data_IF_294137962032
#
_entry.id   IF_294137962032
#
_cell.length_a   1.000
_cell.length_b   1.000
_cell.length_c   1.000
_cell.angle_alpha   90.00
_cell.angle_beta   90.00
_cell.angle_gamma   90.00
#
_symmetry.space_group_name_H-M   'P 1'
#
loop_
_entity.id
_entity.type
_entity.pdbx_description
1 polymer ?
#
# COMPACT_ATOMS: atom_id res chain seq x y z
N UNK A 1 -7.27 -2.85 -12.48
CA UNK A 1 -6.37 -3.07 -11.44
C UNK A 1 -5.55 -1.58 -12.00
N UNK A 2 -4.91 -0.74 -11.09
CA UNK A 2 -4.85 0.89 -11.33
C UNK A 2 -2.99 0.93 -10.54
N UNK A 3 -2.06 0.73 -11.37
CA UNK A 3 -1.05 0.85 -10.69
C UNK A 3 0.33 0.98 -11.91
N UNK A 4 0.06 1.23 -13.14
CA UNK A 4 0.86 1.51 -13.75
C UNK A 4 0.55 2.42 -14.90
N UNK A 5 1.82 3.13 -16.29
CA UNK A 5 1.10 3.57 -16.84
C UNK A 5 -0.15 2.93 -17.60
N UNK A 6 0.09 1.81 -18.32
CA UNK A 6 -0.56 1.04 -19.26
C UNK A 6 -1.79 1.10 -18.25
N UNK A 7 -2.45 1.09 -17.01
CA UNK A 7 -4.07 1.10 -16.89
C UNK A 7 -4.29 2.03 -16.28
N UNK A 8 -2.81 3.65 -16.29
CA UNK A 8 -4.15 4.79 -16.21
C UNK A 8 -4.55 4.95 -17.76
N UNK A 9 -3.75 4.68 -18.39
CA UNK A 9 -3.96 5.22 -19.88
C UNK A 9 -5.04 4.61 -20.13
N UNK A 10 -5.43 3.33 -20.24
CA UNK A 10 -6.78 2.37 -20.04
C UNK A 10 -7.86 3.04 -19.45
N UNK A 11 -7.49 3.38 -18.44
CA UNK A 11 -8.41 3.57 -17.97
C UNK A 11 -9.46 5.15 -17.69
N UNK A 12 -8.19 6.30 -18.23
CA UNK A 12 -8.41 7.40 -18.80
C UNK A 12 -9.51 7.13 -20.40
N UNK A 13 -8.73 6.33 -21.47
CA UNK A 13 -9.49 5.54 -22.61
C UNK A 13 -11.42 5.05 -22.16
N UNK A 14 -11.55 4.68 -20.90
CA UNK A 14 -12.87 4.35 -20.72
C UNK A 14 -13.49 5.37 -19.57
N UNK A 15 -13.18 6.75 -19.52
CA UNK A 15 -13.99 7.66 -19.38
C UNK A 15 -13.27 8.53 -17.81
N UNK A 16 -12.75 7.60 -17.47
CA UNK A 16 -12.24 7.48 -15.88
C UNK A 16 -11.94 9.29 -15.47
N UNK A 17 -12.24 10.04 -14.51
CA UNK A 17 -11.53 11.20 -13.92
C UNK A 17 -10.96 11.41 -12.85
N UNK A 18 -10.14 10.23 -12.60
CA UNK A 18 -8.74 9.82 -11.95
C UNK A 18 -8.58 8.63 -11.26
N UNK A 19 -7.53 8.17 -10.51
CA UNK A 19 -7.25 7.48 -9.93
C UNK A 19 -7.48 7.06 -8.61
N UNK A 20 -8.53 6.16 -7.88
CA UNK A 20 -9.01 6.88 -6.80
C UNK A 20 -7.59 5.38 -5.77
N UNK A 21 -7.14 4.97 -7.01
CA UNK A 21 -6.53 3.83 -6.01
C UNK A 21 -5.11 3.30 -6.78
N UNK A 22 -4.25 4.23 -6.92
CA UNK A 22 -2.40 3.71 -7.14
C UNK A 22 -2.03 2.72 -6.29
N UNK A 23 -1.51 1.58 -6.38
CA UNK A 23 -1.29 0.78 -5.53
C UNK A 23 0.79 0.40 -5.52
N UNK A 24 1.25 1.23 -4.93
CA UNK A 24 2.61 1.29 -5.31
C UNK A 24 3.76 -0.24 -4.85
N UNK A 25 3.29 -0.91 -4.62
CA UNK A 25 3.44 -2.12 -4.39
C UNK A 25 3.57 -3.03 -5.66
N UNK A 26 2.55 -2.82 -6.58
CA UNK A 26 2.61 -3.15 -8.15
C UNK A 26 3.73 -2.62 -8.87
N UNK A 27 4.21 -1.46 -8.42
CA UNK A 27 5.70 -0.93 -8.75
C UNK A 27 6.82 -2.34 -8.48
N UNK A 28 6.65 -2.62 -7.59
CA UNK A 28 8.18 -3.10 -6.31
C UNK A 28 7.97 -4.05 -6.70
N UNK A 29 7.16 -5.01 -7.65
CA UNK A 29 7.63 -6.25 -8.38
C UNK A 29 8.66 -6.86 -9.60
N UNK A 30 8.30 -5.65 -10.02
CA UNK A 30 9.43 -5.77 -11.09
C UNK A 30 11.28 -6.23 -11.03
N UNK A 31 11.76 -7.27 -12.04
CA UNK A 31 12.65 -7.97 -11.32
C UNK A 31 13.99 -7.44 -10.05
N UNK A 32 14.51 -6.42 -11.31
CA UNK A 32 15.46 -5.26 -10.70
C UNK A 32 14.84 -4.47 -9.50
N UNK A 33 13.42 -4.24 -9.00
CA UNK A 33 13.05 -3.68 -7.50
C UNK A 33 13.30 -4.46 -6.66
N UNK A 34 12.54 -5.63 -6.81
CA UNK A 34 12.38 -6.64 -6.15
C UNK A 34 14.23 -6.68 -5.38
N UNK A 35 14.92 -7.09 -6.25
CA UNK A 35 16.25 -7.18 -5.86
C UNK A 35 16.88 -6.10 -4.99
N UNK A 36 16.56 -4.75 -4.95
CA UNK A 36 16.51 -3.56 -4.17
C UNK A 36 16.04 -3.47 -3.26
N UNK A 37 14.99 -4.18 -3.62
CA UNK A 37 13.48 -3.87 -2.08
C UNK A 37 14.17 -5.68 -0.80
N UNK A 38 14.52 -6.46 -1.51
CA UNK A 38 15.40 -7.25 -0.52
C UNK A 38 17.10 -6.80 -0.14
N UNK A 39 17.81 -6.02 -0.89
CA UNK A 39 19.11 -5.36 -0.51
C UNK A 39 18.74 -4.56 0.99
N UNK A 40 17.30 -3.46 0.54
CA UNK A 40 16.76 -2.63 1.68
C UNK A 40 16.53 -3.19 3.28
N UNK A 41 15.90 -4.65 2.77
CA UNK A 41 15.17 -5.25 4.01
C UNK A 41 16.27 -6.32 4.73
N UNK A 42 17.02 -7.00 3.81
CA UNK A 42 18.27 -7.80 4.69
C UNK A 42 19.16 -7.22 5.07
N UNK A 43 19.88 -6.19 4.12
CA UNK A 43 21.30 -5.85 3.73
C UNK A 43 21.86 -4.89 4.97
N UNK A 44 22.75 -3.98 5.25
CA UNK A 44 23.32 -3.05 5.99
C UNK A 44 23.16 -1.74 5.63
N UNK A 45 22.84 -1.20 7.22
CA UNK A 45 22.21 -0.13 7.14
C UNK A 45 22.96 0.76 5.64
N UNK A 46 24.02 0.72 5.10
CA UNK A 46 24.67 1.34 3.58
C UNK A 46 24.14 0.93 2.33
N UNK A 47 23.63 -0.75 1.97
CA UNK A 47 23.27 -1.44 1.48
C UNK A 47 21.76 -0.69 1.42
N UNK A 48 21.25 -0.75 2.00
CA UNK A 48 19.71 -0.44 2.39
C UNK A 48 19.10 1.27 1.97
N UNK A 49 20.75 2.33 2.33
CA UNK A 49 20.41 3.43 1.77
C UNK A 49 20.60 4.03 0.23
N UNK A 50 21.27 2.72 0.01
CA UNK A 50 21.93 2.69 -1.58
C UNK A 50 20.85 2.11 -2.22
N UNK A 51 20.24 1.23 -1.65
CA UNK A 51 18.91 0.08 -2.38
C UNK A 51 17.57 1.39 -2.42
N UNK A 52 17.44 2.40 -1.46
CA UNK A 52 16.30 3.25 -0.98
C UNK A 52 16.68 4.33 -2.10
N UNK A 53 17.97 4.65 -2.68
CA UNK A 53 18.30 5.46 -3.65
C UNK A 53 17.34 5.16 -4.88
N UNK A 54 17.58 3.86 -5.23
CA UNK A 54 17.70 2.50 -6.90
C UNK A 54 16.03 2.94 -6.88
N UNK A 55 15.39 2.33 -5.37
CA UNK A 55 13.75 2.20 -5.53
C UNK A 55 13.27 3.81 -5.66
N UNK A 56 13.66 4.90 -5.58
CA UNK A 56 13.04 6.31 -5.38
C UNK A 56 13.48 6.64 -7.05
N UNK A 57 14.46 6.30 -7.81
CA UNK A 57 14.55 6.75 -9.24
C UNK A 57 13.43 5.80 -9.63
N UNK A 58 13.15 4.20 -9.54
CA UNK A 58 12.31 3.65 -10.44
C UNK A 58 10.69 4.24 -10.13
N UNK A 59 10.63 4.52 -8.89
CA UNK A 59 9.07 4.87 -8.48
C UNK A 59 8.69 6.60 -9.22
N UNK A 60 9.66 7.31 -8.93
CA UNK A 60 9.56 8.86 -9.29
C UNK A 60 9.05 8.40 -11.19
N UNK A 61 10.20 7.55 -11.73
CA UNK A 61 9.89 7.48 -13.22
C UNK A 61 8.67 7.13 -13.44
N UNK A 62 8.07 6.23 -12.96
CA UNK A 62 6.76 5.47 -12.72
C UNK A 62 5.58 6.71 -12.94
N UNK A 63 5.76 7.37 -11.78
CA UNK A 63 4.74 8.23 -10.66
C UNK A 63 4.66 9.60 -12.19
N UNK A 64 5.95 9.78 -13.17
CA UNK A 64 6.05 10.61 -13.75
C UNK A 64 4.61 9.99 -15.25
N UNK A 65 5.38 9.33 -15.10
CA UNK A 65 4.35 8.29 -16.62
C UNK A 65 3.06 8.15 -16.09
N UNK A 66 2.65 8.04 -14.76
CA UNK A 66 1.00 8.22 -14.57
C UNK A 66 0.49 9.60 -14.58
N UNK A 67 1.50 10.67 -14.24
CA UNK A 67 0.73 12.00 -14.07
C UNK A 67 0.58 12.14 -15.62
N UNK A 68 1.60 12.19 -16.48
CA UNK A 68 1.59 12.37 -17.84
C UNK A 68 0.14 11.90 -18.54
N UNK A 69 -0.09 10.51 -18.42
CA UNK A 69 -1.54 10.04 -18.70
C UNK A 69 -2.46 11.06 -18.20
N UNK A 70 -2.34 10.93 -16.95
CA UNK A 70 -4.09 11.56 -16.07
C UNK A 70 -3.66 13.34 -16.63
N UNK A 71 -2.64 13.49 -16.74
CA UNK A 71 -2.99 15.60 -17.43
C UNK A 71 -4.18 16.02 -16.33
N UNK A 72 -3.57 15.88 -15.04
CA UNK A 72 -4.14 17.56 -14.18
C UNK A 72 -5.40 16.70 -13.51
N UNK A 73 -5.58 15.25 -13.80
CA UNK A 73 -6.38 14.47 -12.56
C UNK A 73 -6.11 13.93 -11.83
N UNK A 74 -6.87 14.10 -10.82
CA UNK A 74 -6.51 13.56 -9.38
C UNK A 74 -5.57 11.96 -9.32
N UNK A 75 -4.52 12.09 -8.66
CA UNK A 75 -3.93 10.00 -8.56
C UNK A 75 -3.72 10.13 -7.08
N UNK A 76 -4.47 9.05 -6.39
CA UNK A 76 -4.60 8.59 -5.24
C UNK A 76 -3.56 7.72 -5.24
N UNK A 77 -2.43 8.04 -4.32
CA UNK A 77 -1.27 6.73 -4.36
C UNK A 77 -1.47 6.50 -2.90
N UNK A 78 -1.78 5.01 -2.82
CA UNK A 78 -1.55 4.46 -1.46
C UNK A 78 0.32 4.33 -1.21
N UNK A 79 0.15 4.44 -0.14
CA UNK A 79 2.09 3.85 0.75
C UNK A 79 1.76 2.38 0.60
N UNK A 80 3.07 1.74 1.06
CA UNK A 80 3.26 0.46 1.24
C UNK A 80 2.50 -0.05 1.82
N UNK A 81 1.89 -1.26 1.81
CA UNK A 81 0.61 -2.36 2.40
C UNK A 81 1.18 -3.10 2.76
N UNK A 82 2.09 -4.39 1.65
CA UNK A 82 2.15 -5.60 2.09
C UNK A 82 3.21 -5.65 3.34
N UNK A 83 3.49 -6.77 4.21
CA UNK A 83 4.35 -7.39 4.89
C UNK A 83 5.42 -7.02 3.91
N UNK A 84 6.81 -6.79 4.86
CA UNK A 84 8.31 -7.21 3.88
C UNK A 84 8.60 -8.84 3.56
N UNK A 85 8.04 -9.33 4.36
CA UNK A 85 8.28 -11.31 3.81
C UNK A 85 7.78 -11.52 2.25
N UNK A 86 6.91 -10.84 2.19
CA UNK A 86 5.98 -10.90 0.65
C UNK A 86 7.07 -10.96 -0.52
N UNK A 87 8.48 -9.98 0.01
CA UNK A 87 9.16 -9.62 -1.37
C UNK A 87 10.13 -10.65 -1.25
N UNK A 88 10.32 -11.47 0.24
CA UNK A 88 11.72 -12.23 0.13
C UNK A 88 11.50 -13.42 -0.37
N UNK A 89 12.23 -14.41 -0.97
CA UNK A 89 12.41 -15.95 -2.17
C UNK A 89 11.65 -16.36 -0.85
N UNK A 90 11.25 -17.41 -0.50
CA UNK A 90 10.99 -18.60 -0.63
C UNK A 90 12.48 -19.58 0.20
N UNK A 91 11.77 -19.78 1.99
CA UNK A 91 12.88 -21.05 1.79
C UNK A 91 13.57 -21.96 1.19
N UNK A 92 12.39 -22.89 0.21
CA UNK A 92 12.91 -23.48 -0.93
C UNK A 92 13.22 -23.38 -2.23
N UNK A 93 13.38 -22.08 -2.12
CA UNK A 93 14.37 -21.08 -3.81
C UNK A 93 15.81 -21.11 -3.73
N UNK A 94 16.61 -22.20 -3.46
CA UNK A 94 17.64 -22.42 -3.42
C UNK A 94 18.59 -21.96 -3.80
N UNK A 95 18.52 -21.82 -5.44
CA UNK A 95 19.57 -20.91 -6.67
C UNK A 95 18.98 -19.80 -5.71
N UNK A 96 18.15 -18.85 -5.66
CA UNK A 96 17.64 -17.32 -5.74
C UNK A 96 18.39 -17.07 -3.71
N UNK A 97 17.96 -17.50 -3.14
CA UNK A 97 18.66 -18.03 -1.65
C UNK A 97 20.36 -17.81 -1.79
N UNK A 98 20.59 -18.14 -2.91
CA UNK A 98 22.15 -18.28 -2.89
C UNK A 98 22.94 -16.84 -3.23
N UNK A 99 21.82 -16.61 -4.53
CA UNK A 99 22.26 -15.35 -5.38
C UNK A 99 22.88 -14.18 -4.01
N UNK A 100 21.17 -14.20 -3.58
CA UNK A 100 20.85 -13.25 -2.88
C UNK A 100 22.42 -13.30 -1.50
N UNK A 101 22.78 -14.13 -0.95
CA UNK A 101 23.19 -14.17 0.04
C UNK A 101 24.89 -13.69 -0.37
N UNK A 102 25.27 -14.31 -1.72
CA UNK A 102 26.60 -13.88 -2.24
C UNK A 102 26.27 -12.23 -2.35
N UNK A 103 25.27 -11.47 -3.13
CA UNK A 103 24.99 -10.31 -3.10
C UNK A 103 25.38 -9.46 -2.14
N UNK A 104 24.58 -10.05 -0.85
CA UNK A 104 24.48 -9.46 0.33
C UNK A 104 25.64 -9.48 1.16
N UNK A 105 26.21 -10.36 0.70
CA UNK A 105 28.03 -10.66 2.34
C UNK A 105 27.36 -11.36 3.07
N UNK A 106 26.39 -12.54 3.00
CA UNK A 106 25.92 -13.44 4.03
C UNK A 106 26.57 -14.54 3.26
N UNK A 107 26.25 -15.47 4.39
CA UNK A 107 26.55 -17.17 4.39
C UNK A 107 25.08 -17.36 4.24
N UNK A 108 24.67 -18.54 3.26
CA UNK A 108 23.28 -19.21 3.19
C UNK A 108 22.42 -19.37 4.45
N UNK A 109 22.91 -19.85 5.40
CA UNK A 109 22.84 -20.32 7.24
C UNK A 109 21.70 -19.09 7.52
N UNK A 110 22.84 -17.96 7.91
CA UNK A 110 22.58 -16.53 7.92
C UNK A 110 21.29 -16.17 7.30
N UNK A 111 21.39 -16.50 5.98
CA UNK A 111 20.28 -15.22 5.26
C UNK A 111 18.75 -16.29 5.29
N UNK A 112 19.04 -17.37 5.42
CA UNK A 112 17.71 -18.55 5.70
C UNK A 112 16.83 -17.87 7.15
N UNK A 113 17.92 -17.81 8.04
CA UNK A 113 17.84 -17.30 9.45
C UNK A 113 17.05 -15.76 9.68
N UNK A 114 17.30 -15.28 8.79
CA UNK A 114 17.09 -13.51 8.51
C UNK A 114 15.58 -13.79 7.80
N UNK A 115 15.59 -15.11 6.48
CA UNK A 115 14.15 -14.72 5.72
C UNK A 115 13.30 -15.66 7.30
N UNK A 116 13.20 -16.53 7.87
CA UNK A 116 12.54 -17.16 9.00
C UNK A 116 11.77 -16.18 9.92
N UNK A 117 13.02 -15.52 10.28
CA UNK A 117 12.50 -14.36 11.34
C UNK A 117 11.75 -13.64 10.92
N UNK A 118 11.73 -13.35 9.81
CA UNK A 118 10.56 -12.01 9.53
C UNK A 118 9.34 -12.93 8.90
N UNK A 119 9.11 -14.17 8.68
CA UNK A 119 7.70 -14.80 8.64
C UNK A 119 6.55 -14.43 10.02
N UNK A 120 5.86 -14.64 9.59
CA UNK A 120 4.75 -14.18 10.66
C UNK A 120 3.84 -14.87 10.01
N UNK A 121 2.90 -15.36 11.27
CA UNK A 121 2.19 -16.63 11.33
C UNK A 121 0.61 -15.91 10.43
N UNK A 122 0.49 -14.38 10.90
CA UNK A 122 -0.83 -13.87 10.25
C UNK A 122 0.25 -12.77 9.28
N UNK A 123 0.29 -12.89 8.20
CA UNK A 123 0.32 -12.06 7.11
C UNK A 123 -0.79 -10.39 6.90
N UNK A 124 -1.98 -11.12 7.46
CA UNK A 124 -3.27 -9.73 6.96
C UNK A 124 -3.18 -8.82 7.63
N UNK A 125 -2.69 -9.38 9.90
CA UNK A 125 -2.81 -8.41 10.69
C UNK A 125 -1.45 -8.51 11.51
N UNK A 126 -0.12 -8.58 10.77
CA UNK A 126 0.94 -8.50 11.50
C UNK A 126 1.68 -6.84 10.87
N UNK A 127 3.06 -6.72 10.63
CA UNK A 127 3.77 -5.60 10.62
C UNK A 127 3.89 -4.97 8.69
N UNK A 128 2.65 -4.31 8.67
CA UNK A 128 2.32 -3.94 7.31
C UNK A 128 1.85 -2.56 7.33
N UNK A 129 1.76 -1.89 6.11
CA UNK A 129 0.79 -0.87 6.26
C UNK A 129 1.25 0.65 6.97
N UNK A 130 0.62 1.80 7.82
CA UNK A 130 1.18 2.35 8.22
C UNK A 130 2.43 2.01 9.74
N UNK A 131 2.23 0.46 10.08
CA UNK A 131 2.47 -0.08 11.05
C UNK A 131 3.76 -0.31 10.66
N UNK A 132 4.32 -0.53 9.30
CA UNK A 132 5.86 -0.50 9.05
C UNK A 132 6.47 0.71 8.64
N UNK A 133 5.32 1.95 8.23
CA UNK A 133 5.93 2.98 8.12
C UNK A 133 6.47 3.77 9.85
N UNK A 134 5.87 3.53 10.49
CA UNK A 134 6.31 3.75 11.98
C UNK A 134 7.52 3.00 12.35
N UNK A 135 8.05 1.75 11.77
CA UNK A 135 9.07 1.13 11.93
C UNK A 135 10.18 1.39 11.59
N UNK A 136 9.99 1.76 10.16
CA UNK A 136 10.57 1.88 8.93
C UNK A 136 10.72 3.05 8.51
N UNK A 137 10.43 4.30 8.56
CA UNK A 137 9.89 5.41 8.75
C UNK A 137 10.81 5.89 7.10
N UNK A 138 12.29 5.74 6.52
CA UNK A 138 13.04 5.86 5.27
C UNK A 138 12.15 5.74 3.69
N UNK A 139 11.05 4.00 4.49
CA UNK A 139 10.82 3.32 2.85
C UNK A 139 9.55 4.67 2.87
N UNK A 140 8.70 5.07 3.98
CA UNK A 140 7.63 6.14 3.74
C UNK A 140 8.53 7.39 2.81
N UNK A 141 9.39 8.04 3.88
CA UNK A 141 10.13 8.95 2.86
C UNK A 141 10.28 8.85 1.78
N UNK A 142 11.36 7.84 1.12
CA UNK A 142 11.55 7.30 -0.33
C UNK A 142 10.52 7.64 -0.84
N UNK A 143 9.21 6.85 -0.84
CA UNK A 143 7.96 7.11 -1.44
C UNK A 143 7.15 8.40 -1.94
N UNK A 144 7.00 8.84 -0.63
CA UNK A 144 6.58 10.43 -0.64
C UNK A 144 7.15 11.43 -1.58
N UNK A 145 8.81 11.44 -1.29
CA UNK A 145 9.81 12.05 -2.02
C UNK A 145 9.59 11.60 -3.61
N UNK A 146 9.38 10.23 -3.87
CA UNK A 146 9.09 9.76 -5.39
C UNK A 146 7.93 10.56 -6.18
N UNK A 147 7.00 10.10 -5.16
CA UNK A 147 5.36 11.17 -5.43
C UNK A 147 5.23 12.45 -6.07
N UNK A 148 6.41 13.16 -4.97
CA UNK A 148 6.07 14.98 -5.05
C UNK A 148 7.40 15.43 -6.09
N UNK A 149 8.58 14.60 -6.04
CA UNK A 149 9.40 14.89 -7.14
C UNK A 149 8.85 14.87 -8.58
N UNK A 150 8.56 13.62 -8.46
CA UNK A 150 7.48 13.43 -9.97
C UNK A 150 6.43 14.57 -10.34
N UNK A 151 5.66 14.55 -9.49
CA UNK A 151 4.66 15.87 -9.58
C UNK A 151 5.27 16.97 -9.95
N UNK A 152 6.54 17.34 -9.30
CA UNK A 152 7.28 18.49 -9.31
C UNK A 152 7.80 18.41 -10.62
N UNK A 153 8.39 17.43 -11.59
CA UNK A 153 8.76 17.27 -12.80
C UNK A 153 8.05 17.36 -13.81
N UNK A 154 6.72 16.81 -13.22
CA UNK A 154 5.25 17.05 -14.81
C UNK A 154 5.09 18.39 -14.94
N UNK A 155 5.26 19.56 -14.06
CA UNK A 155 5.04 20.91 -14.43
C UNK A 155 6.27 21.54 -15.33
N UNK A 156 7.05 21.05 -15.25
CA UNK A 156 7.95 21.11 -16.90
C UNK A 156 7.40 20.99 -18.21
N UNK A 157 6.25 19.77 -18.15
CA UNK A 157 5.77 19.62 -19.53
C UNK A 157 4.05 20.39 -19.51
N UNK A 158 4.19 21.36 -18.72
CA UNK A 158 2.88 21.94 -18.21
C UNK A 158 1.78 20.94 -17.93
N UNK A 159 1.81 20.14 -17.04
CA UNK A 159 0.80 18.88 -16.07
C UNK A 159 0.72 19.53 -14.95
N UNK A 160 0.13 20.07 -14.66
CA UNK A 160 -0.47 20.26 -13.21
C UNK A 160 -0.72 18.74 -12.06
N UNK A 161 -0.06 18.16 -11.69
CA UNK A 161 -0.29 17.28 -11.21
C UNK A 161 -0.95 17.27 -9.75
N UNK A 162 -1.85 16.56 -9.28
CA UNK A 162 -2.82 16.59 -8.21
C UNK A 162 -2.21 15.26 -7.29
N UNK A 163 -1.33 14.66 -6.33
CA UNK A 163 -1.35 13.62 -6.38
C UNK A 163 -1.59 13.59 -4.37
N UNK A 164 -2.53 13.02 -4.41
CA UNK A 164 -3.37 12.30 -2.94
C UNK A 164 -2.49 11.09 -2.79
N UNK A 165 -1.66 11.31 -1.09
CA UNK A 165 -1.20 10.46 -0.58
C UNK A 165 -1.74 9.68 0.25
N UNK A 166 -2.52 8.41 -0.05
CA UNK A 166 -2.96 7.75 1.29
C UNK A 166 -2.16 6.68 2.15
N UNK A 167 -2.41 7.08 3.37
CA UNK A 167 -2.24 6.01 4.34
C UNK A 167 -3.14 4.76 4.55
N UNK A 168 -2.34 3.53 4.66
CA UNK A 168 -3.11 2.65 4.54
C UNK A 168 -3.06 1.48 6.21
N UNK A 169 -3.76 1.09 6.58
CA UNK A 169 -4.44 0.33 7.70
C UNK A 169 -3.87 0.81 8.96
N UNK A 170 -4.21 2.33 8.99
CA UNK A 170 -4.55 2.80 10.18
C UNK A 170 -5.44 2.46 11.32
N UNK A 171 -5.08 2.20 12.41
CA UNK A 171 -6.10 1.96 13.32
C UNK A 171 -6.32 2.94 14.58
N UNK A 172 -5.33 4.11 14.56
CA UNK A 172 -5.84 5.07 15.72
C UNK A 172 -5.36 6.74 14.51
N UNK A 173 -5.28 7.26 15.64
CA UNK A 173 -5.33 9.24 15.50
C UNK A 173 -4.04 9.18 15.26
N UNK A 174 -3.18 8.29 16.33
CA UNK A 174 -1.76 8.82 16.58
C UNK A 174 -0.82 8.14 15.83
N UNK A 175 -1.18 7.03 14.81
CA UNK A 175 -1.12 6.14 13.88
C UNK A 175 -0.86 6.75 12.72
N UNK A 176 -2.07 7.83 12.11
CA UNK A 176 -2.19 8.72 11.14
C UNK A 176 -1.03 9.87 11.20
N UNK A 177 -1.68 10.58 12.45
CA UNK A 177 -0.52 11.65 12.78
C UNK A 177 0.86 11.59 12.65
N UNK A 178 0.87 10.15 12.94
CA UNK A 178 2.89 10.10 13.09
C UNK A 178 3.14 10.01 11.34
N UNK A 179 2.32 9.45 10.18
CA UNK A 179 2.53 9.27 9.38
C UNK A 179 2.37 10.53 8.02
N UNK A 180 1.42 11.71 8.89
CA UNK A 180 0.90 13.07 8.55
C UNK A 180 2.06 13.79 8.74
N UNK A 181 2.82 14.05 9.61
CA UNK A 181 3.99 14.96 9.83
C UNK A 181 5.16 14.38 9.70
N UNK A 182 5.06 12.81 9.09
CA UNK A 182 6.36 12.23 8.13
C UNK A 182 5.98 13.15 6.76
N UNK A 183 5.41 12.51 6.02
CA UNK A 183 4.76 12.75 4.70
C UNK A 183 4.92 15.02 4.42
N UNK A 184 4.37 15.51 5.98
CA UNK A 184 4.67 17.00 5.89
C UNK A 184 5.79 17.19 5.98
N UNK A 185 6.66 16.56 6.68
CA UNK A 185 8.32 16.77 6.84
C UNK A 185 8.99 16.70 5.29
N UNK A 186 9.15 15.25 4.88
CA UNK A 186 9.54 15.35 3.47
C UNK A 186 8.77 16.50 2.40
N UNK A 187 7.36 17.06 2.16
CA UNK A 187 7.40 17.35 1.69
C UNK A 187 7.80 19.17 1.68
N UNK A 188 7.89 19.44 2.63
CA UNK A 188 8.71 20.78 3.14
C UNK A 188 10.25 20.54 2.82
N UNK A 189 11.19 19.13 2.94
CA UNK A 189 12.35 18.95 2.48
C UNK A 189 12.80 19.33 0.65
N UNK A 190 11.59 18.61 0.26
CA UNK A 190 11.47 17.96 -1.51
C UNK A 190 11.23 19.58 -1.87
N UNK A 191 10.47 20.32 -1.70
CA UNK A 191 9.77 21.87 -1.78
C UNK A 191 10.97 22.84 -1.53
N UNK A 192 12.00 22.64 -0.67
CA UNK A 192 13.11 23.68 -0.51
C UNK A 192 14.20 23.10 -1.26
N UNK A 193 14.75 21.94 -1.80
CA UNK A 193 15.48 21.50 -2.72
C UNK A 193 15.44 21.69 -4.23
N UNK A 194 13.61 21.79 -4.67
CA UNK A 194 13.50 21.71 -5.89
C UNK A 194 13.19 23.40 -5.61
N UNK A 195 13.87 24.34 -5.50
CA UNK A 195 13.83 25.77 -5.16
C UNK A 195 12.37 26.87 -5.08
N UNK A 196 12.00 26.44 -3.99
CA UNK A 196 10.45 26.13 -3.43
C UNK A 196 9.60 26.00 -4.23
N UNK A 197 9.56 25.47 -5.61
CA UNK A 197 8.65 24.29 -6.51
C UNK A 197 7.35 24.15 -5.73
N UNK A 198 6.13 24.42 -5.76
CA UNK A 198 5.05 23.72 -4.84
C UNK A 198 4.59 23.03 -5.73
N UNK A 199 3.93 21.77 -5.66
CA UNK A 199 2.27 20.98 -5.91
C UNK A 199 1.28 21.00 -4.64
N UNK A 200 0.07 21.29 -5.32
CA UNK A 200 -1.05 20.66 -4.11
C UNK A 200 -1.40 19.11 -4.33
N UNK A 201 -1.12 19.29 -2.94
CA UNK A 201 -1.35 17.64 -2.57
C UNK A 201 -2.48 17.64 -1.36
N UNK A 202 -2.83 16.69 -1.36
CA UNK A 202 -3.84 16.29 0.47
C UNK A 202 -3.38 14.90 0.36
N UNK A 203 -3.14 15.04 2.14
CA UNK A 203 -2.77 13.63 2.62
C UNK A 203 -4.77 12.62 3.37
N UNK A 204 -4.77 11.38 3.14
CA UNK A 204 -5.34 10.65 3.46
C UNK A 204 -5.36 9.83 3.77
N UNK A 205 -6.51 8.94 4.35
CA UNK A 205 -6.15 7.79 4.76
C UNK A 205 -7.66 6.69 4.63
N UNK A 206 -7.01 5.25 4.46
CA UNK A 206 -7.67 4.50 4.21
C UNK A 206 -8.72 3.79 5.22
N UNK A 207 -10.08 3.68 5.05
CA UNK A 207 -10.77 2.72 6.32
C UNK A 207 -10.67 1.48 5.80
N UNK A 208 -10.11 0.89 6.52
CA UNK A 208 -9.96 -0.54 6.09
C UNK A 208 -9.56 -1.72 7.52
N UNK A 209 -10.00 -0.85 8.86
CA UNK A 209 -9.64 -1.59 9.73
C UNK A 209 -11.28 -1.20 10.67
N UNK A 210 -11.66 -1.73 11.50
CA UNK A 210 -13.04 -1.68 11.92
C UNK A 210 -13.07 -0.18 13.29
N UNK A 211 -11.96 -0.63 13.72
CA UNK A 211 -11.73 0.73 14.54
C UNK A 211 -11.61 2.20 14.00
N UNK A 212 -10.91 2.99 13.08
CA UNK A 212 -11.21 4.13 12.26
C UNK A 212 -12.64 4.19 11.97
N UNK A 213 -13.34 3.45 12.00
CA UNK A 213 -14.91 3.13 11.16
C UNK A 213 -15.32 4.09 12.52
N UNK A 214 -14.92 3.39 13.59
CA UNK A 214 -15.83 3.97 14.51
C UNK A 214 -15.42 5.35 15.63
N UNK A 215 -14.27 5.84 14.89
CA UNK A 215 -13.80 6.93 15.79
C UNK A 215 -13.21 8.00 14.65
N UNK A 216 -14.40 8.11 13.35
CA UNK A 216 -13.67 9.00 12.67
C UNK A 216 -13.59 10.24 12.63
N UNK A 217 -14.73 11.04 13.54
CA UNK A 217 -14.72 12.05 14.18
C UNK A 217 -13.31 12.80 14.90
N UNK A 218 -12.45 11.54 15.13
CA UNK A 218 -11.35 11.66 15.85
C UNK A 218 -10.42 11.50 14.41
N UNK A 219 -10.55 11.11 13.85
CA UNK A 219 -9.50 10.82 12.45
C UNK A 219 -9.49 12.21 11.77
N UNK A 220 -10.98 12.52 11.36
CA UNK A 220 -11.05 13.17 10.67
C UNK A 220 -11.38 15.05 11.24
N UNK A 221 -10.78 15.12 12.94
CA UNK A 221 -10.27 15.98 13.69
C UNK A 221 -9.55 17.56 13.20
N UNK A 222 -9.57 18.23 12.13
CA UNK A 222 -8.56 19.38 11.36
C UNK A 222 -7.98 19.81 12.33
N UNK A 223 -8.41 20.05 13.63
CA UNK A 223 -7.48 20.52 14.07
C UNK A 223 -6.32 20.31 14.97
N UNK A 224 -5.88 19.09 14.63
CA UNK A 224 -4.75 18.40 14.73
C UNK A 224 -3.92 18.18 13.81
N UNK A 225 -4.47 18.43 12.46
CA UNK A 225 -3.61 17.59 11.02
C UNK A 225 -4.87 16.87 10.83
N UNK A 226 -5.74 16.30 10.68
CA UNK A 226 -6.66 15.50 10.21
C UNK A 226 -6.53 15.09 9.08
N UNK A 227 -7.64 13.93 8.70
CA UNK A 227 -7.55 13.54 7.32
C UNK A 227 -7.89 14.54 6.68
N UNK A 228 -7.60 14.52 4.85
CA UNK A 228 -8.10 15.42 4.07
C UNK A 228 -8.91 14.75 3.12
N UNK A 229 -9.55 13.14 3.39
CA UNK A 229 -10.25 12.46 2.61
C UNK A 229 -10.09 11.00 3.46
N UNK A 230 -11.38 10.16 2.82
CA UNK A 230 -11.47 8.62 3.08
C UNK A 230 -11.13 7.78 1.49
N UNK A 231 -10.97 6.75 2.36
CA UNK A 231 -10.98 5.77 1.17
C UNK A 231 -11.02 4.63 1.54
N UNK A 232 -12.90 3.76 1.42
CA UNK A 232 -13.11 2.65 1.76
C UNK A 232 -12.18 1.14 1.55
N UNK A 233 -11.57 1.03 2.29
CA UNK A 233 -11.07 -0.31 2.02
C UNK A 233 -11.65 -1.47 1.97
N UNK A 234 -12.87 -1.84 1.32
CA UNK A 234 -14.22 -2.33 1.91
C UNK A 234 -13.95 -3.70 1.61
N UNK A 235 -12.84 -4.44 1.21
CA UNK A 235 -12.13 -5.35 1.27
C UNK A 235 -11.43 -6.33 2.35
N UNK A 236 -11.15 -5.24 2.66
CA UNK A 236 -10.46 -5.17 4.18
C UNK A 236 -11.13 -5.40 5.27
N UNK A 237 -12.38 -4.37 4.78
CA UNK A 237 -13.06 -4.21 6.11
C UNK A 237 -14.14 -5.36 6.78
N UNK A 238 -14.81 -5.67 5.34
CA UNK A 238 -15.41 -7.03 5.26
C UNK A 238 -14.95 -7.92 5.90
N UNK A 239 -13.39 -8.32 5.70
CA UNK A 239 -12.64 -9.29 6.03
C UNK A 239 -12.81 -9.34 7.79
N UNK A 240 -12.74 -8.21 8.48
CA UNK A 240 -12.69 -7.76 9.60
C UNK A 240 -14.19 -7.21 10.58
N UNK A 241 -14.57 -7.36 9.84
CA UNK A 241 -16.25 -6.76 10.35
C UNK A 241 -17.43 -8.02 10.21
N UNK A 242 -17.52 -7.99 8.70
CA UNK A 242 -18.70 -9.38 8.60
C UNK A 242 -18.57 -10.70 8.83
N UNK A 243 -17.65 -11.21 9.05
CA UNK A 243 -17.06 -12.76 8.86
C UNK A 243 -16.19 -12.91 9.59
N UNK A 244 -15.02 -12.63 10.04
CA UNK A 244 -13.60 -12.72 10.30
C UNK A 244 -12.98 -13.65 9.36
N UNK A 245 -13.30 -13.69 7.69
CA UNK A 245 -12.83 -14.44 7.01
C UNK A 245 -10.97 -13.93 6.28
N UNK A 246 -10.19 -14.67 6.30
CA UNK A 246 -9.61 -14.17 5.10
C UNK A 246 -10.14 -14.72 3.51
N UNK A 247 -9.59 -14.15 2.55
CA UNK A 247 -10.52 -13.94 1.35
C UNK A 247 -10.09 -15.65 0.56
N UNK A 248 -8.33 -15.76 1.35
CA UNK A 248 -8.35 -17.20 1.02
C UNK A 248 -8.97 -18.57 1.55
N UNK A 249 -9.44 -18.41 2.16
CA UNK A 249 -9.85 -19.20 3.08
C UNK A 249 -11.74 -19.19 2.79
N UNK A 250 -12.19 -18.00 2.68
CA UNK A 250 -13.40 -18.10 2.63
C UNK A 250 -14.33 -18.66 1.99
N UNK A 251 -13.39 -18.92 0.45
CA UNK A 251 -14.49 -19.64 -0.43
C UNK A 251 -14.96 -21.02 0.28
N UNK A 252 -14.75 -21.79 0.65
CA UNK A 252 -14.66 -22.70 1.26
C UNK A 252 -16.45 -22.82 2.37
N UNK A 253 -16.07 -21.90 3.41
CA UNK A 253 -17.27 -21.71 4.28
C UNK A 253 -18.18 -20.86 3.39
N UNK A 254 -18.31 -19.89 2.87
CA UNK A 254 -19.31 -19.20 2.20
C UNK A 254 -20.24 -20.19 1.05
N UNK A 255 -19.56 -21.42 0.62
CA UNK A 255 -20.29 -22.08 -0.16
C UNK A 255 -21.27 -22.92 0.34
N UNK A 256 -20.98 -23.19 1.69
CA UNK A 256 -21.91 -23.83 2.87
C UNK A 256 -22.78 -23.31 3.83
N UNK A 257 -22.06 -21.80 3.79
CA UNK A 257 -23.51 -20.94 4.56
C UNK A 257 -24.19 -20.37 3.67
N UNK A 258 -23.86 -20.12 2.23
CA UNK A 258 -25.16 -19.93 1.34
C UNK A 258 -26.11 -21.18 0.72
N UNK A 259 -25.61 -22.40 1.13
CA UNK A 259 -26.47 -23.58 1.10
C UNK A 259 -27.31 -23.90 2.61
N UNK A 260 -26.61 -23.15 3.66
CA UNK A 260 -27.37 -23.11 4.93
C UNK A 260 -28.86 -22.30 4.70
N UNK A 261 -28.68 -20.64 4.46
CA UNK A 261 -29.62 -20.00 3.93
C UNK A 261 -30.29 -20.64 2.91
N UNK A 262 -30.30 -21.50 1.88
CA UNK A 262 -31.04 -22.05 0.98
C UNK A 262 -31.82 -22.97 1.78
N UNK A 263 -31.53 -23.58 2.74
CA UNK A 263 -31.56 -24.72 3.08
C UNK A 263 -33.04 -24.49 4.40
N UNK A 264 -32.61 -23.16 4.92
CA UNK A 264 -33.38 -22.87 6.15
C UNK A 264 -34.90 -21.96 5.32
N UNK A 265 -34.49 -21.65 4.13
CA UNK A 265 -35.69 -20.85 3.54
C UNK A 265 -36.67 -22.37 3.24
N UNK A 266 -36.02 -23.11 2.34
CA UNK A 266 -37.18 -24.54 1.93
C UNK A 266 -37.06 -25.04 3.24
N UNK A 267 -36.60 -25.27 4.36
CA UNK A 267 -37.41 -25.76 5.33
C UNK A 267 -38.77 -24.89 5.85
N UNK A 268 -38.39 -23.53 6.08
CA UNK A 268 -39.59 -22.54 6.28
C UNK A 268 -40.96 -22.97 5.34
N UNK A 269 -40.57 -22.83 4.26
CA UNK A 269 -41.64 -23.49 3.26
C UNK A 269 -42.13 -24.76 2.93
N UNK A 270 -41.74 -25.76 3.65
CA UNK A 270 -42.08 -26.68 3.79
C UNK A 270 -43.26 -27.40 5.15
N UNK A 271 -42.31 -26.09 6.13
CA UNK A 271 -43.65 -26.10 7.81
C UNK A 271 -44.74 -25.22 7.46
N UNK A 272 -44.76 -24.50 5.98
CA UNK A 272 -45.72 -23.76 5.76
C UNK A 272 -46.93 -24.42 4.41
N UNK A 273 -46.57 -25.42 4.03
CA UNK A 273 -47.01 -26.60 3.29
C UNK A 273 -47.40 -27.42 3.95
N UNK A 274 -47.55 -27.94 5.44
CA UNK A 274 -47.92 -29.09 5.66
C UNK A 274 -49.12 -29.00 7.27
N UNK A 275 -49.64 -27.15 6.99
CA UNK A 275 -50.59 -26.95 7.69
C UNK A 275 -52.01 -26.56 6.68
N UNK A 276 -52.13 -27.30 5.57
CA UNK A 276 -53.32 -27.12 5.10
C UNK A 276 -53.64 -28.76 5.01
#
# INVERSE_FOLDING_TARGET
MSGTTADARKGRKNGANGIGLCRSEQMSFKPARILKLRQFILGSDKQAEEALHDLLQFQRKDYEGIYKEMGGLPVTVRLLDPPLHKFLPSLNEEVVLIGLAKQLGFTIHELKEKVRTMQEVNSMIGLRGCRLGVTRPLLVEMQVRAILEAALNSLDDDIDAMPDIMVPLVGTFEEFHHQRKLIESVANKVFKEHNRRTCSFKIGTMIEVPRPALITDEIAAAKDGGTEFFSFGSNYLNQKTARLYSRDDASRIVRHSVSLSARLAAAHASVENTQE
#
